data_IF_518870904759
#
_entry.id   IF_518870904759
#
_cell.length_a   1.000
_cell.length_b   1.000
_cell.length_c   1.000
_cell.angle_alpha   90.00
_cell.angle_beta   90.00
_cell.angle_gamma   90.00
#
_symmetry.space_group_name_H-M   'P 1'
#
loop_
_entity.id
_entity.type
_entity.pdbx_description
1 polymer ?
#
# COMPACT_ATOMS: atom_id res chain seq x y z
N UNK A 1 23.38 51.52 -15.15
CA UNK A 1 21.71 51.70 -15.45
C UNK A 1 22.06 51.45 -17.58
N UNK A 2 22.40 51.99 -17.79
CA UNK A 2 22.22 51.66 -19.10
C UNK A 2 22.57 50.71 -19.71
N UNK A 3 23.66 49.42 -19.49
CA UNK A 3 23.52 48.43 -19.41
C UNK A 3 22.44 47.49 -19.36
N UNK A 4 22.23 48.08 -17.89
CA UNK A 4 20.46 46.97 -17.76
C UNK A 4 19.15 47.48 -18.79
N UNK A 5 19.12 48.93 -18.96
CA UNK A 5 18.02 48.93 -20.03
C UNK A 5 18.69 48.25 -21.52
N UNK A 6 19.59 48.50 -22.17
CA UNK A 6 20.24 47.69 -23.44
C UNK A 6 19.99 46.10 -23.24
N UNK A 7 20.09 45.64 -22.04
CA UNK A 7 19.90 43.87 -21.74
C UNK A 7 18.55 43.90 -21.46
N UNK A 8 17.70 44.54 -21.09
CA UNK A 8 16.03 44.56 -21.03
C UNK A 8 15.59 44.75 -22.15
N UNK A 9 15.88 45.63 -22.92
CA UNK A 9 15.46 46.00 -24.20
C UNK A 9 15.48 45.12 -25.78
N UNK A 10 17.18 44.22 -25.46
CA UNK A 10 17.24 43.09 -26.83
C UNK A 10 16.75 42.01 -25.69
N UNK A 11 16.39 41.66 -24.88
CA UNK A 11 15.85 40.64 -24.01
C UNK A 11 14.39 40.51 -24.49
N UNK A 12 13.77 41.72 -24.11
CA UNK A 12 12.34 41.39 -24.62
C UNK A 12 12.18 41.65 -26.39
N UNK A 13 12.63 42.02 -27.18
CA UNK A 13 12.79 41.43 -28.49
C UNK A 13 13.42 40.46 -28.82
N UNK A 14 13.61 38.82 -27.97
CA UNK A 14 14.44 37.99 -28.10
C UNK A 14 15.64 38.18 -28.74
N UNK A 15 15.86 39.24 -29.02
CA UNK A 15 17.49 39.08 -29.69
C UNK A 15 18.80 38.78 -28.38
N UNK A 16 18.42 37.96 -27.87
CA UNK A 16 19.34 36.79 -26.74
C UNK A 16 21.22 37.16 -27.15
N UNK A 17 21.42 37.21 -28.26
CA UNK A 17 22.78 37.56 -28.85
C UNK A 17 23.46 38.83 -28.64
N UNK A 18 22.46 40.03 -28.53
CA UNK A 18 22.96 41.05 -28.27
C UNK A 18 22.64 41.40 -27.08
N UNK A 19 21.60 40.78 -26.23
CA UNK A 19 21.28 41.01 -24.89
C UNK A 19 22.53 40.56 -23.85
N UNK A 20 23.03 39.08 -23.88
CA UNK A 20 23.95 38.63 -23.17
C UNK A 20 25.08 39.54 -22.64
N UNK A 21 25.87 40.22 -23.58
CA UNK A 21 27.00 41.00 -23.33
C UNK A 21 26.46 41.85 -22.00
N UNK A 22 25.49 42.77 -22.26
CA UNK A 22 24.77 43.89 -21.50
C UNK A 22 24.28 43.35 -20.25
N UNK A 23 24.14 41.80 -20.19
CA UNK A 23 23.40 41.00 -19.03
C UNK A 23 24.87 40.87 -17.94
N UNK A 24 25.84 40.89 -18.73
CA UNK A 24 26.97 39.99 -18.04
C UNK A 24 27.97 41.25 -17.34
N UNK A 25 28.23 42.57 -18.39
CA UNK A 25 28.07 44.03 -17.51
C UNK A 25 27.46 44.18 -16.28
N UNK A 26 26.04 43.68 -16.44
CA UNK A 26 25.25 44.30 -14.96
C UNK A 26 25.39 42.94 -13.87
N UNK A 27 25.81 42.10 -14.43
CA UNK A 27 26.11 40.69 -13.47
C UNK A 27 27.58 41.21 -12.38
N UNK A 28 28.74 41.56 -13.35
CA UNK A 28 29.82 41.46 -13.13
C UNK A 28 29.85 42.98 -12.05
N UNK A 29 29.31 43.97 -12.37
CA UNK A 29 29.64 45.03 -11.77
C UNK A 29 28.49 45.34 -10.59
N UNK A 30 27.54 45.37 -10.66
CA UNK A 30 26.33 45.45 -9.02
C UNK A 30 25.09 44.93 -9.80
N UNK A 31 24.59 43.68 -9.32
CA UNK A 31 23.40 43.13 -9.90
C UNK A 31 22.45 43.53 -9.10
N UNK A 32 22.97 43.30 -7.89
CA UNK A 32 22.00 44.18 -6.74
C UNK A 32 20.45 44.91 -6.79
N UNK A 33 20.76 46.52 -7.68
CA UNK A 33 19.67 47.02 -7.92
C UNK A 33 18.50 46.17 -8.93
N UNK A 34 19.14 45.22 -9.67
CA UNK A 34 18.11 44.64 -10.60
C UNK A 34 17.96 43.19 -10.86
N UNK A 35 18.36 42.61 -9.06
CA UNK A 35 17.25 41.45 -8.76
C UNK A 35 16.05 41.66 -8.99
N UNK A 36 14.89 42.97 -8.80
CA UNK A 36 13.41 43.02 -8.93
C UNK A 36 13.28 42.96 -10.01
N UNK A 37 13.94 42.95 -10.97
CA UNK A 37 13.68 42.80 -12.48
C UNK A 37 14.30 41.69 -13.10
N UNK A 38 14.59 40.47 -12.10
CA UNK A 38 14.93 39.05 -12.30
C UNK A 38 15.92 38.60 -13.70
N UNK A 39 17.11 39.94 -13.06
CA UNK A 39 18.52 39.90 -14.08
C UNK A 39 19.20 38.60 -14.54
N UNK A 40 19.25 37.69 -13.62
CA UNK A 40 19.54 36.45 -13.47
C UNK A 40 18.74 35.19 -13.97
N UNK A 41 17.34 34.95 -14.01
CA UNK A 41 16.42 34.18 -14.53
C UNK A 41 16.61 34.92 -16.05
N UNK A 42 16.64 35.79 -16.15
CA UNK A 42 16.42 36.57 -17.56
C UNK A 42 17.70 36.17 -18.53
N UNK A 43 18.99 36.16 -17.95
CA UNK A 43 20.27 35.79 -18.50
C UNK A 43 19.83 34.17 -18.41
N UNK A 44 19.51 33.31 -17.39
CA UNK A 44 19.07 31.97 -17.55
C UNK A 44 18.25 31.73 -18.96
N UNK A 45 17.31 32.15 -19.42
CA UNK A 45 16.45 32.52 -20.56
C UNK A 45 17.05 32.69 -21.87
N UNK A 46 18.20 33.58 -21.70
CA UNK A 46 18.52 34.02 -23.16
C UNK A 46 19.97 32.65 -23.21
N UNK A 47 20.41 32.28 -22.55
CA UNK A 47 21.84 31.12 -22.33
C UNK A 47 21.47 30.15 -22.52
N UNK A 48 20.04 29.79 -22.25
CA UNK A 48 19.22 27.97 -22.63
C UNK A 48 18.65 28.61 -23.89
N UNK A 49 18.06 29.55 -24.88
CA UNK A 49 17.78 29.67 -25.84
C UNK A 49 19.12 29.77 -26.89
N UNK A 50 20.36 29.90 -26.37
CA UNK A 50 21.66 29.87 -27.29
C UNK A 50 21.65 28.41 -27.19
N UNK A 51 22.11 27.99 -25.93
CA UNK A 51 22.37 26.55 -25.94
C UNK A 51 21.55 25.73 -26.77
N UNK A 52 20.30 25.46 -26.24
CA UNK A 52 19.24 25.07 -27.55
C UNK A 52 18.85 25.26 -28.61
N UNK A 53 19.05 26.32 -29.26
CA UNK A 53 18.42 27.07 -30.46
C UNK A 53 19.70 27.63 -31.42
N UNK A 54 20.48 27.97 -30.71
CA UNK A 54 21.63 29.27 -31.32
C UNK A 54 22.74 28.12 -32.08
N UNK A 55 23.19 27.47 -30.42
CA UNK A 55 24.64 26.47 -30.92
C UNK A 55 24.41 25.28 -31.72
N UNK A 56 25.27 25.20 -32.69
CA UNK A 56 25.62 24.19 -34.00
C UNK A 56 26.16 23.24 -33.62
N UNK A 57 27.36 23.37 -32.68
CA UNK A 57 28.74 22.81 -32.33
C UNK A 57 28.75 22.30 -30.62
N UNK A 58 29.34 21.62 -30.54
CA UNK A 58 29.21 20.96 -29.54
C UNK A 58 30.30 21.77 -28.38
N UNK A 59 31.79 22.25 -29.40
CA UNK A 59 32.19 23.30 -28.08
C UNK A 59 31.31 24.04 -27.74
N UNK A 60 30.40 25.28 -28.62
CA UNK A 60 29.55 26.29 -28.22
C UNK A 60 28.58 26.10 -27.08
N UNK A 61 27.98 24.58 -27.05
CA UNK A 61 27.31 23.96 -26.14
C UNK A 61 28.08 23.82 -24.55
N UNK A 62 29.06 23.44 -24.97
CA UNK A 62 29.94 23.46 -23.51
C UNK A 62 30.47 24.72 -22.99
N UNK A 63 31.14 25.83 -24.03
CA UNK A 63 30.86 27.28 -23.55
C UNK A 63 29.34 27.95 -23.21
N UNK A 64 28.68 27.62 -23.37
CA UNK A 64 27.38 28.12 -22.71
C UNK A 64 27.05 27.15 -22.07
N UNK A 65 27.26 25.75 -21.53
CA UNK A 65 27.27 24.93 -20.12
C UNK A 65 27.74 25.71 -19.36
N UNK A 66 29.59 26.16 -19.41
CA UNK A 66 30.00 26.89 -18.56
C UNK A 66 29.74 28.15 -18.05
N UNK A 67 29.57 29.23 -18.94
CA UNK A 67 28.89 30.15 -18.49
C UNK A 67 27.69 30.09 -17.98
N UNK A 68 26.57 28.83 -18.64
CA UNK A 68 25.45 29.16 -17.30
C UNK A 68 25.51 28.54 -16.02
N UNK A 69 26.66 27.40 -15.56
CA UNK A 69 26.99 26.90 -14.20
C UNK A 69 27.57 28.30 -13.43
N UNK A 70 28.61 29.38 -13.91
CA UNK A 70 29.10 30.65 -13.16
C UNK A 70 27.73 31.38 -13.09
N UNK A 71 26.71 31.64 -13.98
CA UNK A 71 25.76 32.62 -13.68
C UNK A 71 25.22 32.12 -12.04
N UNK A 72 24.83 30.59 -12.23
CA UNK A 72 24.43 30.48 -10.71
C UNK A 72 25.21 30.44 -9.78
N UNK A 73 26.50 30.55 -10.02
CA UNK A 73 27.29 30.66 -8.72
C UNK A 73 27.26 32.16 -8.49
N UNK A 74 26.92 32.95 -8.97
CA UNK A 74 26.52 34.73 -9.07
C UNK A 74 25.17 34.48 -8.31
N UNK A 75 24.44 34.07 -9.22
CA UNK A 75 22.83 34.04 -8.48
C UNK A 75 22.75 33.37 -7.04
N UNK A 76 23.35 32.37 -6.62
CA UNK A 76 23.43 31.73 -5.67
C UNK A 76 23.81 32.86 -4.33
N UNK A 77 25.08 33.91 -5.20
CA UNK A 77 25.39 35.22 -4.24
C UNK A 77 24.73 35.89 -3.63
N UNK A 78 23.44 36.49 -4.65
CA UNK A 78 22.47 37.41 -4.59
C UNK A 78 21.34 37.66 -4.34
N UNK A 79 20.86 36.24 -4.55
CA UNK A 79 19.28 35.38 -4.68
C UNK A 79 19.37 34.40 -3.63
N UNK A 80 19.60 34.52 -2.07
CA UNK A 80 19.93 33.10 -1.36
C UNK A 80 18.63 33.09 -1.06
N UNK A 81 17.88 33.54 -1.02
CA UNK A 81 15.96 33.03 -0.91
C UNK A 81 15.42 32.04 -2.35
N UNK A 82 16.73 32.15 -3.50
CA UNK A 82 16.46 31.14 -4.37
C UNK A 82 17.25 30.44 -4.51
N UNK A 83 17.99 29.92 -3.66
CA UNK A 83 19.22 28.92 -3.56
C UNK A 83 19.33 27.61 -4.04
N UNK A 84 18.21 26.71 -3.03
CA UNK A 84 17.84 25.97 -4.36
C UNK A 84 17.26 25.34 -5.29
N UNK A 85 16.38 26.29 -5.81
CA UNK A 85 16.10 26.90 -7.17
C UNK A 85 17.55 26.65 -8.19
N UNK A 86 18.35 27.09 -8.08
CA UNK A 86 19.68 27.41 -8.81
C UNK A 86 20.59 26.35 -8.43
N UNK A 87 20.52 25.72 -7.44
CA UNK A 87 21.41 23.97 -7.34
C UNK A 87 21.03 23.34 -7.97
N UNK A 88 19.17 23.15 -7.98
CA UNK A 88 18.71 22.59 -9.01
C UNK A 88 18.48 22.47 -10.26
N UNK A 89 18.88 23.40 -11.03
CA UNK A 89 19.17 24.04 -12.40
C UNK A 89 20.46 23.82 -12.30
N UNK A 90 21.31 24.27 -12.24
CA UNK A 90 23.11 23.63 -12.32
C UNK A 90 23.03 21.91 -11.84
N UNK A 91 22.53 21.55 -10.78
CA UNK A 91 22.32 20.25 -11.27
C UNK A 91 21.53 19.37 -12.60
N UNK A 92 20.91 20.18 -13.57
CA UNK A 92 20.23 19.89 -14.55
C UNK A 92 21.21 19.79 -15.89
N UNK A 93 21.70 21.44 -15.74
CA UNK A 93 23.26 21.62 -16.61
C UNK A 93 23.92 20.83 -16.46
N UNK A 94 24.74 20.57 -15.27
CA UNK A 94 25.75 19.30 -15.11
C UNK A 94 24.68 18.10 -15.89
N UNK A 95 24.26 17.37 -15.56
CA UNK A 95 23.52 15.75 -15.74
C UNK A 95 23.16 16.16 -18.07
N UNK A 96 22.76 17.56 -18.11
CA UNK A 96 22.73 17.17 -19.71
C UNK A 96 23.30 18.07 -20.54
N UNK A 97 23.87 19.02 -20.55
CA UNK A 97 24.95 19.88 -21.06
C UNK A 97 26.33 19.83 -21.04
N UNK A 98 26.76 18.63 -19.81
CA UNK A 98 28.51 18.72 -19.98
C UNK A 98 28.41 17.34 -19.13
N UNK A 99 29.61 17.10 -19.62
CA UNK A 99 30.87 15.75 -19.67
C UNK A 99 31.08 15.04 -18.37
N UNK A 100 30.47 16.24 -17.06
CA UNK A 100 30.86 15.89 -15.89
C UNK A 100 30.43 14.37 -15.55
N UNK A 101 31.15 14.12 -14.35
CA UNK A 101 30.67 12.87 -13.82
C UNK A 101 28.76 12.69 -13.55
N UNK A 102 27.90 11.96 -13.43
CA UNK A 102 27.09 11.81 -13.21
C UNK A 102 26.63 12.35 -11.93
N UNK A 103 27.48 11.75 -10.47
CA UNK A 103 27.51 12.54 -9.49
C UNK A 103 28.05 13.76 -9.00
N UNK A 104 28.45 14.52 -10.11
CA UNK A 104 28.37 15.74 -9.43
C UNK A 104 27.15 16.55 -9.80
N UNK A 105 26.19 16.12 -10.61
CA UNK A 105 24.39 16.37 -10.81
C UNK A 105 23.46 15.79 -9.58
N UNK A 106 24.28 14.36 -8.99
CA UNK A 106 23.75 14.05 -7.70
C UNK A 106 23.74 15.02 -6.54
N UNK A 107 25.00 15.40 -6.40
CA UNK A 107 25.53 16.06 -5.61
C UNK A 107 25.00 17.59 -5.60
N UNK A 108 24.63 18.12 -6.77
CA UNK A 108 23.91 18.97 -6.95
C UNK A 108 22.61 19.17 -6.73
N UNK A 109 21.67 18.12 -7.38
CA UNK A 109 20.57 17.78 -6.63
C UNK A 109 20.29 17.27 -5.01
N UNK A 110 21.02 17.07 -4.77
CA UNK A 110 20.97 16.87 -3.05
C UNK A 110 21.30 17.51 -2.34
N UNK A 111 22.09 18.38 -2.65
CA UNK A 111 22.39 19.97 -2.10
C UNK A 111 21.28 20.92 -2.16
N UNK A 112 20.35 20.86 -3.27
CA UNK A 112 19.13 21.60 -3.61
C UNK A 112 17.84 20.75 -2.68
N UNK A 113 17.96 19.71 -2.46
CA UNK A 113 16.62 18.95 -1.48
C UNK A 113 17.49 19.77 -0.41
N UNK A 114 18.29 19.49 0.43
CA UNK A 114 18.96 19.47 1.70
C UNK A 114 18.85 20.74 2.30
N UNK A 115 18.91 21.62 0.90
CA UNK A 115 18.22 23.51 1.43
C UNK A 115 16.95 24.13 1.70
N UNK A 116 16.41 23.23 -0.18
CA UNK A 116 14.33 22.73 0.62
C UNK A 116 14.30 21.92 0.12
N UNK A 117 13.54 21.12 1.25
CA UNK A 117 13.10 19.67 1.45
C UNK A 117 11.59 19.66 0.43
N UNK A 118 10.76 20.74 -0.34
CA UNK A 118 10.41 20.84 -1.13
C UNK A 118 10.17 21.52 -2.45
N UNK A 119 11.91 21.18 -2.63
CA UNK A 119 11.75 21.57 -4.14
C UNK A 119 10.48 21.27 -5.16
N UNK A 120 10.67 21.59 -6.45
CA UNK A 120 9.59 20.96 -7.26
C UNK A 120 10.11 19.61 -7.27
N UNK A 121 8.68 19.11 -7.06
CA UNK A 121 9.12 17.74 -7.93
C UNK A 121 9.53 17.09 -8.80
N UNK A 122 9.43 17.65 -9.96
CA UNK A 122 10.19 17.70 -11.44
C UNK A 122 11.90 17.08 -10.87
N UNK A 123 12.77 17.75 -9.93
CA UNK A 123 13.92 17.84 -9.46
C UNK A 123 14.20 17.21 -8.87
N UNK A 124 13.38 16.66 -7.62
CA UNK A 124 13.39 15.64 -7.28
C UNK A 124 12.78 14.03 -7.41
N UNK A 125 12.05 14.03 -8.65
CA UNK A 125 12.42 12.75 -10.06
C UNK A 125 13.68 12.73 -10.47
N UNK A 126 13.80 14.05 -10.89
CA UNK A 126 15.45 13.62 -11.46
C UNK A 126 16.15 13.36 -10.87
N UNK A 127 16.22 13.64 -9.46
CA UNK A 127 17.46 12.82 -8.60
C UNK A 127 16.84 11.47 -8.25
N UNK A 128 15.76 10.97 -8.24
CA UNK A 128 15.68 9.66 -8.15
C UNK A 128 15.97 8.67 -9.49
N UNK A 129 15.65 9.26 -10.57
CA UNK A 129 16.21 8.85 -11.63
C UNK A 129 17.30 8.38 -11.80
N UNK A 130 18.57 9.61 -11.29
CA UNK A 130 19.75 8.79 -11.09
C UNK A 130 20.34 8.10 -10.51
N UNK A 131 19.69 7.89 -9.11
CA UNK A 131 19.68 7.27 -7.93
C UNK A 131 18.91 5.68 -9.19
N UNK A 132 18.24 5.27 -9.23
CA UNK A 132 17.89 4.38 -10.17
C UNK A 132 18.69 3.77 -10.88
N UNK A 133 19.48 4.64 -12.05
CA UNK A 133 20.28 4.30 -12.96
C UNK A 133 21.32 3.93 -12.25
N UNK A 134 22.08 4.87 -11.53
CA UNK A 134 23.51 5.28 -11.37
C UNK A 134 23.76 3.76 -10.31
N UNK A 135 22.70 2.97 -9.96
CA UNK A 135 22.70 2.07 -8.76
C UNK A 135 23.26 1.26 -9.00
N UNK A 136 24.34 0.60 -7.81
CA UNK A 136 25.20 -0.11 -7.53
C UNK A 136 24.70 -1.13 -5.60
N UNK A 137 25.03 -2.48 -6.28
CA UNK A 137 24.91 -2.72 -4.64
C UNK A 137 25.55 -2.27 -3.53
N UNK A 138 26.92 -1.51 -3.84
CA UNK A 138 27.39 -0.80 -2.93
C UNK A 138 27.53 0.98 -2.56
N UNK A 139 26.78 1.73 -3.63
CA UNK A 139 26.57 2.67 -3.15
C UNK A 139 25.34 3.08 -2.53
N UNK A 140 24.35 2.45 -2.09
CA UNK A 140 23.03 2.50 -1.90
C UNK A 140 22.15 3.04 -2.28
N UNK A 141 22.13 3.71 -3.71
CA UNK A 141 21.04 4.45 -4.38
C UNK A 141 19.59 3.73 -4.48
N UNK A 142 19.60 2.36 -4.56
CA UNK A 142 18.60 1.76 -4.30
C UNK A 142 17.68 2.22 -3.25
N UNK A 143 18.69 2.29 -2.00
CA UNK A 143 17.53 2.82 -1.05
C UNK A 143 17.15 4.45 -0.64
N UNK A 144 18.41 5.19 -1.16
CA UNK A 144 18.05 6.64 -1.48
C UNK A 144 16.89 7.13 -2.39
N UNK A 145 16.87 6.30 -3.64
CA UNK A 145 15.63 6.48 -4.48
C UNK A 145 14.35 5.73 -3.59
N UNK A 146 14.23 4.75 -2.94
CA UNK A 146 12.92 4.59 -2.50
C UNK A 146 13.03 5.34 -1.19
N UNK A 147 13.95 5.83 -0.24
CA UNK A 147 13.02 6.81 0.49
C UNK A 147 12.58 8.17 -0.28
N UNK A 148 13.41 8.74 -1.18
CA UNK A 148 12.74 9.45 -1.88
C UNK A 148 11.47 9.58 -2.99
N UNK A 149 11.20 8.38 -3.23
CA UNK A 149 9.67 7.90 -3.74
C UNK A 149 9.11 7.38 -2.97
N UNK A 150 8.96 7.53 -1.97
CA UNK A 150 8.54 6.95 -0.67
C UNK A 150 7.69 8.44 -0.11
N UNK A 151 8.88 8.99 0.27
CA UNK A 151 7.98 10.65 0.77
C UNK A 151 6.91 10.93 -0.12
N UNK A 152 7.39 10.95 -1.64
CA UNK A 152 6.42 11.79 -2.69
C UNK A 152 5.45 11.04 -2.97
N UNK A 153 5.51 9.40 -2.59
CA UNK A 153 3.87 8.81 -2.56
C UNK A 153 3.23 9.04 -1.23
N UNK A 154 3.80 9.83 -0.01
CA UNK A 154 2.71 10.22 1.06
C UNK A 154 2.37 11.66 0.65
N UNK A 155 3.40 12.51 0.21
CA UNK A 155 2.60 13.57 0.07
C UNK A 155 1.81 14.11 -1.56
N UNK A 156 1.81 12.76 -1.89
CA UNK A 156 0.70 12.88 -3.12
C UNK A 156 0.32 11.41 -3.21
N UNK A 157 -0.86 11.03 -2.49
CA UNK A 157 -0.67 9.21 -2.55
C UNK A 157 -1.52 9.01 -4.00
N UNK A 158 -2.74 10.04 -4.75
CA UNK A 158 -3.20 9.84 -5.85
C UNK A 158 -2.52 9.68 -7.19
N UNK A 159 -0.97 9.91 -6.89
CA UNK A 159 -0.12 9.94 -8.14
C UNK A 159 0.51 8.74 -8.12
N UNK A 160 -0.22 7.73 -9.61
CA UNK A 160 0.63 6.63 -9.26
C UNK A 160 2.20 6.63 -9.75
N UNK A 161 2.57 7.20 -10.50
CA UNK A 161 3.72 7.54 -10.97
C UNK A 161 4.80 7.44 -10.06
N UNK A 162 4.62 7.49 -8.12
CA UNK A 162 5.19 7.63 -7.51
C UNK A 162 5.53 5.97 -6.99
N UNK A 163 4.44 5.20 -7.31
CA UNK A 163 4.48 4.04 -6.90
C UNK A 163 5.00 2.85 -8.22
N UNK A 164 4.84 3.44 -9.09
CA UNK A 164 5.91 2.92 -10.19
C UNK A 164 7.50 2.87 -10.17
N UNK A 165 7.34 4.13 -9.89
CA UNK A 165 9.40 4.59 -9.69
C UNK A 165 9.67 3.40 -8.51
N UNK A 166 8.95 3.34 -7.40
CA UNK A 166 9.21 2.30 -6.29
C UNK A 166 9.15 0.67 -7.18
N UNK A 167 8.24 0.68 -7.75
CA UNK A 167 8.47 -0.79 -7.85
C UNK A 167 9.62 -0.84 -9.18
N UNK A 168 9.74 -0.20 -10.09
CA UNK A 168 10.54 0.04 -11.14
C UNK A 168 12.39 0.07 -10.07
N UNK A 169 12.51 -0.04 -8.89
CA UNK A 169 13.61 -0.04 -8.26
C UNK A 169 13.89 -2.03 -8.03
N UNK A 170 13.13 -2.71 -8.51
CA UNK A 170 13.71 -4.06 -8.57
C UNK A 170 13.16 -4.60 -9.43
N UNK A 171 13.97 -5.66 -9.96
CA UNK A 171 13.33 -6.53 -11.39
C UNK A 171 12.14 -7.40 -11.06
N UNK A 172 11.38 -7.79 -9.97
CA UNK A 172 11.06 -8.28 -9.30
C UNK A 172 10.15 -8.13 -7.82
N UNK A 173 9.22 -8.83 -7.80
CA UNK A 173 8.36 -8.55 -6.31
C UNK A 173 9.64 -9.11 -5.22
N UNK A 174 10.31 -10.13 -5.14
CA UNK A 174 11.28 -9.93 -4.30
C UNK A 174 11.83 -9.70 -4.27
N UNK A 175 12.84 -9.28 -4.84
CA UNK A 175 13.68 -8.00 -4.59
C UNK A 175 13.15 -6.89 -4.16
N UNK A 176 11.36 -6.48 -4.22
CA UNK A 176 11.74 -5.18 -3.88
C UNK A 176 11.30 -5.79 -2.26
N UNK A 177 10.80 -6.66 -2.01
CA UNK A 177 11.02 -7.08 -0.63
C UNK A 177 12.28 -7.14 0.11
N UNK A 178 13.28 -7.01 -0.26
CA UNK A 178 14.45 -7.21 0.46
C UNK A 178 14.91 -5.96 0.17
N UNK A 179 14.52 -4.93 -0.49
CA UNK A 179 15.57 -3.68 -0.37
C UNK A 179 14.92 -3.30 0.49
N UNK A 180 12.98 -3.35 0.39
CA UNK A 180 12.45 -2.11 1.67
C UNK A 180 12.39 -3.10 2.92
N UNK A 181 13.02 -4.08 3.15
CA UNK A 181 13.46 -4.65 4.37
C UNK A 181 14.45 -4.61 5.03
N UNK A 182 15.63 -4.21 3.68
CA UNK A 182 17.18 -3.68 4.12
C UNK A 182 17.20 -2.38 4.65
N UNK A 183 16.06 -1.67 4.11
CA UNK A 183 15.68 -0.93 3.83
C UNK A 183 15.05 0.05 5.50
N UNK A 184 13.92 -0.71 5.92
CA UNK A 184 13.76 -1.29 7.59
C UNK A 184 14.85 -1.65 8.57
N UNK A 185 15.39 -2.32 8.26
CA UNK A 185 16.56 -2.62 8.93
C UNK A 185 17.93 -1.80 9.13
N UNK A 186 18.11 -0.87 8.43
CA UNK A 186 18.96 -0.01 8.68
C UNK A 186 18.06 1.12 9.50
N UNK A 187 17.01 1.23 9.95
CA UNK A 187 16.21 2.02 10.67
C UNK A 187 15.33 1.29 11.46
N UNK A 188 15.45 0.51 12.52
CA UNK A 188 14.52 -0.76 13.11
C UNK A 188 13.23 0.10 13.48
N UNK A 189 13.44 1.08 14.12
CA UNK A 189 12.63 1.96 14.98
C UNK A 189 11.37 2.70 14.32
N UNK A 190 11.44 2.84 12.86
CA UNK A 190 10.51 3.53 11.81
C UNK A 190 9.44 2.31 11.61
N UNK A 191 8.19 2.91 11.80
CA UNK A 191 7.11 2.54 11.63
C UNK A 191 6.59 2.25 10.40
N UNK A 192 6.60 3.72 9.53
CA UNK A 192 6.51 3.99 8.21
C UNK A 192 7.36 2.62 7.09
N UNK A 193 8.84 2.30 7.83
CA UNK A 193 9.37 1.87 6.76
C UNK A 193 8.78 0.21 7.10
N UNK A 194 8.87 0.03 8.41
CA UNK A 194 8.32 -1.22 8.84
C UNK A 194 7.24 -1.39 7.88
N UNK A 195 5.88 -0.42 7.80
CA UNK A 195 4.77 -0.83 6.95
C UNK A 195 4.97 -1.06 5.77
N UNK A 196 5.99 -0.13 5.14
CA UNK A 196 6.39 -0.40 3.67
C UNK A 196 6.77 -1.96 3.54
N UNK A 197 7.73 -2.37 4.17
CA UNK A 197 8.16 -3.61 4.23
C UNK A 197 7.31 -4.63 4.30
N UNK A 198 6.16 -4.50 5.42
CA UNK A 198 5.61 -5.59 5.73
C UNK A 198 4.52 -5.55 4.74
N UNK A 199 3.73 -4.66 3.87
CA UNK A 199 2.71 -4.46 3.11
C UNK A 199 3.10 -4.60 1.59
N UNK A 200 4.59 -4.71 1.35
CA UNK A 200 5.33 -5.26 -0.11
C UNK A 200 5.60 -6.66 0.23
N UNK A 201 6.01 -7.19 1.20
CA UNK A 201 5.69 -8.90 1.61
C UNK A 201 4.33 -9.04 1.61
N UNK A 202 3.22 -8.76 2.05
CA UNK A 202 1.98 -9.17 1.88
C UNK A 202 1.85 -9.17 0.57
N UNK A 203 1.98 -8.54 -0.41
CA UNK A 203 1.83 -8.09 -1.75
C UNK A 203 2.21 -9.66 -2.58
N UNK A 204 3.88 -9.37 -1.64
CA UNK A 204 4.29 -10.68 -2.72
C UNK A 204 3.66 -12.49 -2.16
N UNK A 205 2.84 -12.13 -1.39
CA UNK A 205 2.81 -12.90 -0.53
C UNK A 205 3.44 -13.69 0.18
N UNK A 206 4.60 -12.86 0.73
CA UNK A 206 5.90 -13.67 1.52
C UNK A 206 5.52 -13.40 2.81
N UNK A 207 4.58 -14.49 3.34
CA UNK A 207 3.71 -13.96 4.77
C UNK A 207 4.75 -14.16 5.99
N UNK A 208 5.68 -14.96 5.85
CA UNK A 208 6.62 -14.93 6.88
C UNK A 208 7.60 -13.67 6.91
N UNK A 209 7.81 -13.41 5.62
CA UNK A 209 8.58 -11.71 5.74
C UNK A 209 7.55 -11.05 6.31
N UNK A 210 6.64 -11.01 6.47
CA UNK A 210 5.55 -10.03 6.49
C UNK A 210 5.31 -9.79 8.17
N UNK A 211 5.23 -11.17 8.50
CA UNK A 211 4.71 -11.12 10.14
C UNK A 211 5.97 -10.43 11.07
N UNK A 212 7.41 -10.28 10.67
CA UNK A 212 8.13 -9.87 11.31
C UNK A 212 7.75 -8.02 11.25
N UNK A 213 7.43 -7.42 10.40
CA UNK A 213 7.32 -6.24 10.64
C UNK A 213 5.94 -6.03 11.32
N UNK A 214 4.47 -6.81 11.00
CA UNK A 214 3.59 -6.78 11.36
C UNK A 214 3.80 -6.93 13.11
N UNK A 215 4.05 -7.87 13.57
CA UNK A 215 4.75 -8.02 14.98
C UNK A 215 5.18 -6.66 15.47
N UNK A 216 6.15 -6.27 14.89
CA UNK A 216 6.74 -4.80 15.47
C UNK A 216 5.76 -3.83 15.77
N UNK A 217 4.91 -3.72 14.30
CA UNK A 217 4.15 -2.35 14.18
C UNK A 217 2.81 -3.03 14.77
N UNK A 218 2.59 -3.78 15.64
CA UNK A 218 1.29 -3.85 16.21
C UNK A 218 1.93 -3.70 17.98
N UNK A 219 3.01 -3.85 18.30
CA UNK A 219 3.50 -3.93 19.45
C UNK A 219 4.04 -2.42 19.81
N UNK A 220 4.15 -1.15 18.76
CA UNK A 220 4.75 0.24 18.58
C UNK A 220 3.11 0.57 18.82
N UNK A 221 2.25 0.58 18.10
CA UNK A 221 0.83 0.85 17.83
C UNK A 221 -0.30 -0.16 17.92
N UNK A 222 -0.66 -0.60 19.17
CA UNK A 222 -1.38 -1.50 19.02
C UNK A 222 -3.07 -0.90 18.83
N UNK A 223 -3.27 -0.10 18.83
CA UNK A 223 -4.56 0.12 18.37
C UNK A 223 -4.83 0.67 16.93
N UNK A 224 -3.91 0.56 16.19
CA UNK A 224 -4.10 0.15 14.10
C UNK A 224 -4.36 -0.80 14.01
N UNK A 225 -5.85 -0.97 13.51
CA UNK A 225 -6.50 -1.72 13.27
C UNK A 225 -5.99 -2.52 11.96
N UNK A 226 -5.47 -1.95 11.18
CA UNK A 226 -4.77 -2.49 9.66
C UNK A 226 -3.83 -2.96 9.93
N UNK A 227 -3.01 -2.89 10.47
CA UNK A 227 -2.02 -3.87 11.02
C UNK A 227 -2.11 -5.09 11.95
N UNK A 228 -2.94 -5.22 12.53
CA UNK A 228 -4.09 -6.56 13.20
C UNK A 228 -4.74 -7.47 12.04
N UNK A 229 -5.25 -6.88 11.12
CA UNK A 229 -5.70 -7.35 9.95
C UNK A 229 -4.78 -8.02 9.17
N UNK A 230 -3.76 -7.66 8.77
CA UNK A 230 -2.90 -7.68 7.89
C UNK A 230 -2.10 -8.89 8.68
N UNK A 231 -1.61 -8.60 9.93
CA UNK A 231 -0.82 -9.75 10.99
C UNK A 231 -1.63 -11.13 11.01
N UNK A 232 -2.92 -11.14 10.82
CA UNK A 232 -3.86 -11.85 11.50
C UNK A 232 -4.13 -13.02 10.02
N UNK A 233 -4.38 -11.99 8.73
CA UNK A 233 -4.29 -12.71 7.53
C UNK A 233 -2.99 -13.28 7.40
N UNK A 234 -1.20 -12.81 7.43
CA UNK A 234 -0.56 -13.46 7.71
C UNK A 234 -0.23 -15.13 8.30
N UNK A 235 -0.84 -14.97 9.35
CA UNK A 235 -1.12 -16.21 10.63
C UNK A 235 -1.77 -16.96 9.77
N UNK A 236 -2.92 -16.65 8.82
CA UNK A 236 -3.80 -17.57 8.50
C UNK A 236 -3.18 -18.25 7.45
N UNK A 237 -2.41 -17.64 6.24
CA UNK A 237 -1.75 -18.02 4.74
C UNK A 237 -1.22 -19.04 5.47
N UNK A 238 -0.28 -19.18 6.51
CA UNK A 238 0.39 -19.54 7.27
C UNK A 238 0.28 -20.95 8.12
N UNK A 239 -0.63 -21.05 8.23
CA UNK A 239 -1.48 -21.70 9.47
C UNK A 239 -1.53 -21.85 10.58
N UNK A 240 -0.53 -20.76 11.12
CA UNK A 240 -0.20 -20.20 12.29
C UNK A 240 -1.75 -20.00 13.60
N UNK A 241 -2.28 -20.87 13.68
CA UNK A 241 -4.16 -20.51 13.80
C UNK A 241 -4.06 -20.40 15.47
N UNK A 242 -3.16 -20.61 15.82
CA UNK A 242 -3.09 -20.01 17.95
C UNK A 242 -3.04 -18.52 17.95
N UNK A 243 -2.19 -18.18 16.61
CA UNK A 243 -1.48 -16.85 16.87
C UNK A 243 -2.58 -15.86 16.15
N UNK A 244 -3.13 -16.62 14.77
CA UNK A 244 -4.20 -15.43 14.35
C UNK A 244 -5.47 -15.80 15.26
N UNK A 245 -6.13 -16.60 15.91
CA UNK A 245 -7.26 -16.27 16.61
C UNK A 245 -6.73 -15.65 17.64
N UNK A 246 -5.58 -15.14 18.27
CA UNK A 246 -5.26 -14.04 19.44
C UNK A 246 -5.46 -12.75 18.88
N UNK A 247 -4.46 -12.63 17.01
CA UNK A 247 -4.73 -11.45 16.49
C UNK A 247 -6.39 -10.76 15.97
N UNK A 248 -7.39 -11.91 15.88
CA UNK A 248 -9.02 -11.77 16.00
C UNK A 248 -9.42 -11.55 17.13
N UNK A 249 -8.94 -11.90 18.37
CA UNK A 249 -9.64 -11.45 19.35
C UNK A 249 -9.37 -9.91 19.82
N UNK A 250 -7.59 -10.02 19.20
CA UNK A 250 -7.72 -8.20 18.99
C UNK A 250 -8.59 -7.66 18.77
N UNK A 251 -9.05 -7.84 17.29
CA UNK A 251 -9.89 -6.97 16.21
C UNK A 251 -10.57 -6.86 16.58
N UNK A 252 -11.26 -8.39 17.39
CA UNK A 252 -12.38 -7.79 18.00
C UNK A 252 -13.08 -6.81 19.36
N UNK A 253 -11.55 -6.37 19.72
CA UNK A 253 -11.59 -5.64 21.23
C UNK A 253 -11.68 -4.28 20.46
N UNK A 254 -11.29 -3.84 19.27
CA UNK A 254 -10.85 -3.09 18.54
C UNK A 254 -11.96 -2.50 17.45
N UNK A 255 -12.83 -3.57 17.18
CA UNK A 255 -13.72 -3.01 16.40
C UNK A 255 -15.07 -4.54 16.34
N UNK A 256 -15.97 -3.95 17.61
CA UNK A 256 -16.94 -4.74 18.18
C UNK A 256 -18.14 -5.02 17.20
N UNK A 257 -18.29 -4.29 16.49
CA UNK A 257 -19.34 -4.00 15.30
C UNK A 257 -19.18 -4.32 13.86
N UNK A 258 -17.80 -4.94 13.61
CA UNK A 258 -17.13 -5.93 12.39
C UNK A 258 -17.71 -7.43 13.00
N UNK A 259 -18.52 -7.55 12.18
CA UNK A 259 -18.92 -9.08 11.71
C UNK A 259 -18.05 -10.16 11.25
N UNK A 260 -17.05 -9.30 10.51
CA UNK A 260 -16.38 -10.75 9.91
C UNK A 260 -15.07 -10.68 10.90
N UNK A 261 -14.70 -10.23 11.77
CA UNK A 261 -13.62 -10.58 12.44
C UNK A 261 -14.29 -12.37 13.58
N UNK A 262 -15.89 -12.04 13.89
CA UNK A 262 -16.55 -13.14 14.28
C UNK A 262 -15.94 -14.39 13.91
N UNK A 263 -16.53 -14.22 12.38
CA UNK A 263 -16.84 -15.29 11.35
C UNK A 263 -15.44 -15.90 11.28
N UNK A 264 -14.59 -15.17 10.95
CA UNK A 264 -12.65 -15.92 11.03
C UNK A 264 -12.43 -16.58 12.07
N UNK A 265 -13.07 -15.97 13.28
CA UNK A 265 -12.93 -17.09 14.65
C UNK A 265 -13.60 -18.35 14.48
N UNK A 266 -14.89 -17.94 14.05
CA UNK A 266 -15.79 -19.14 14.27
C UNK A 266 -15.66 -20.05 12.82
N UNK A 267 -14.82 -19.58 12.33
CA UNK A 267 -14.01 -20.64 10.64
C UNK A 267 -12.94 -21.16 11.76
N UNK A 268 -12.20 -20.38 11.84
CA UNK A 268 -10.90 -21.22 12.84
C UNK A 268 -11.11 -22.42 13.83
N UNK A 269 -12.27 -21.99 14.98
CA UNK A 269 -12.37 -22.96 15.92
C UNK A 269 -13.01 -24.09 15.34
N UNK A 270 -14.00 -23.92 14.17
CA UNK A 270 -14.79 -25.36 13.29
C UNK A 270 -13.50 -26.18 13.00
N UNK A 271 -12.51 -25.41 12.22
CA UNK A 271 -11.01 -25.99 11.57
C UNK A 271 -10.57 -27.24 12.41
N UNK A 272 -10.64 -26.25 13.86
CA UNK A 272 -9.94 -27.19 15.05
C UNK A 272 -10.84 -28.23 15.93
N UNK A 273 -12.25 -28.15 15.15
CA UNK A 273 -13.03 -29.17 15.67
C UNK A 273 -13.96 -28.49 16.75
N UNK A 274 -13.83 -27.25 17.20
CA UNK A 274 -14.00 -26.86 18.49
C UNK A 274 -15.65 -26.14 18.15
N UNK A 275 -16.44 -27.11 17.90
CA UNK A 275 -17.90 -26.64 17.10
C UNK A 275 -18.70 -25.51 18.02
N UNK A 276 -18.81 -26.01 19.25
CA UNK A 276 -19.08 -25.27 20.26
C UNK A 276 -18.72 -23.71 20.17
N UNK A 277 -17.56 -23.58 20.10
CA UNK A 277 -17.01 -22.14 20.20
C UNK A 277 -17.42 -21.78 19.15
N UNK A 278 -17.17 -22.29 18.05
CA UNK A 278 -17.25 -21.49 16.62
C UNK A 278 -18.74 -21.15 16.44
N UNK A 279 -19.96 -22.13 17.15
CA UNK A 279 -21.21 -21.17 16.85
C UNK A 279 -21.38 -20.56 17.59
N UNK A 280 -21.15 -19.96 19.06
CA UNK A 280 -21.04 -18.79 19.42
C UNK A 280 -20.41 -17.83 19.10
N UNK A 281 -19.51 -17.87 18.23
CA UNK A 281 -18.90 -16.56 17.73
C UNK A 281 -19.46 -16.72 15.83
N UNK A 282 -20.12 -17.27 15.38
CA UNK A 282 -21.03 -16.98 14.27
C UNK A 282 -22.33 -16.59 14.67
N UNK A 283 -22.83 -17.00 16.57
CA UNK A 283 -24.14 -15.79 16.55
C UNK A 283 -24.15 -14.63 17.26
N UNK A 284 -22.65 -14.20 17.61
CA UNK A 284 -22.29 -13.29 18.09
C UNK A 284 -22.02 -12.75 16.47
N UNK A 285 -21.72 -13.11 15.69
CA UNK A 285 -21.72 -12.71 14.06
C UNK A 285 -23.42 -12.25 13.36
N UNK A 286 -24.16 -13.25 13.58
CA UNK A 286 -25.32 -12.55 13.25
C UNK A 286 -25.86 -11.42 14.52
N UNK A 287 -25.33 -11.75 15.41
CA UNK A 287 -26.40 -10.09 16.41
C UNK A 287 -25.98 -8.70 15.75
N UNK A 288 -24.41 -8.93 15.30
CA UNK A 288 -23.61 -7.90 15.03
C UNK A 288 -24.24 -7.67 13.37
N UNK A 289 -24.64 -8.34 12.51
CA UNK A 289 -24.75 -7.97 11.34
C UNK A 289 -26.16 -9.12 10.89
N UNK A 290 -27.70 -9.04 11.19
CA UNK A 290 -28.74 -9.90 10.54
C UNK A 290 -28.75 -10.34 9.22
N UNK A 291 -28.05 -9.34 8.48
CA UNK A 291 -28.50 -9.43 7.09
C UNK A 291 -27.09 -10.18 6.54
N UNK A 292 -26.33 -10.34 7.24
CA UNK A 292 -25.83 -11.18 6.23
C UNK A 292 -25.77 -13.21 6.21
N UNK A 293 -25.63 -13.27 5.14
CA UNK A 293 -26.18 -14.92 4.72
C UNK A 293 -24.54 -15.94 5.33
N UNK A 294 -23.63 -15.35 5.15
CA UNK A 294 -22.62 -16.43 5.16
C UNK A 294 -22.28 -16.78 6.96
N UNK A 295 -22.12 -15.75 8.14
CA UNK A 295 -22.54 -16.85 9.25
C UNK A 295 -23.60 -17.90 9.57
N UNK A 296 -24.95 -17.60 9.00
CA UNK A 296 -25.74 -18.69 8.78
C UNK A 296 -25.13 -19.77 7.41
N UNK A 297 -24.67 -19.44 6.48
CA UNK A 297 -23.66 -20.88 5.98
C UNK A 297 -22.89 -21.37 6.81
N UNK A 298 -22.06 -20.96 6.89
CA UNK A 298 -20.90 -21.58 7.86
C UNK A 298 -21.77 -22.39 8.75
N UNK A 299 -22.74 -21.64 9.78
CA UNK A 299 -23.72 -22.71 10.58
C UNK A 299 -24.21 -23.81 10.12
N UNK A 300 -24.74 -24.06 8.63
CA UNK A 300 -24.90 -24.99 8.21
C UNK A 300 -23.75 -25.80 7.85
N UNK A 301 -22.41 -25.39 7.37
CA UNK A 301 -22.00 -26.46 7.22
C UNK A 301 -21.08 -27.05 8.97
N UNK A 302 -21.41 -26.38 9.55
CA UNK A 302 -20.73 -26.78 10.90
C UNK A 302 -21.57 -28.16 11.26
N UNK A 303 -22.65 -27.57 11.27
CA UNK A 303 -23.77 -29.26 11.07
C UNK A 303 -23.28 -30.35 10.61
N UNK A 304 -23.39 -29.78 9.57
CA UNK A 304 -23.25 -31.00 8.66
C UNK A 304 -21.34 -31.63 9.34
N UNK A 305 -20.33 -31.00 8.99
CA UNK A 305 -19.69 -31.55 10.03
C UNK A 305 -19.56 -32.05 11.01
N UNK A 306 -20.13 -31.76 12.35
CA UNK A 306 -20.66 -32.49 13.26
C UNK A 306 -21.32 -34.00 12.54
N UNK A 307 -22.39 -33.94 12.12
CA UNK A 307 -23.28 -34.89 11.51
C UNK A 307 -22.24 -35.98 10.71
N UNK A 308 -21.47 -35.75 10.12
CA UNK A 308 -20.33 -36.38 9.40
C UNK A 308 -19.68 -37.54 10.08
N UNK A 309 -18.71 -36.89 11.30
CA UNK A 309 -18.06 -36.95 12.54
C UNK A 309 -18.48 -38.16 13.27
N UNK A 310 -19.88 -38.01 13.55
CA UNK A 310 -20.86 -38.83 14.51
C UNK A 310 -20.89 -40.50 14.09
N UNK A 311 -21.86 -40.53 13.55
CA UNK A 311 -22.83 -41.61 12.83
C UNK A 311 -23.65 -41.48 11.88
N UNK A 312 -24.83 -42.20 11.83
CA UNK A 312 -25.92 -42.16 10.54
C UNK A 312 -27.11 -42.91 11.21
N UNK A 313 -27.51 -42.80 12.48
CA UNK A 313 -28.61 -43.12 13.21
C UNK A 313 -29.65 -41.62 12.26
N UNK A 314 -30.60 -42.11 13.20
CA UNK A 314 -32.39 -40.79 13.17
C UNK A 314 -31.79 -39.65 13.82
N UNK A 315 -30.90 -39.14 14.66
CA UNK A 315 -30.30 -38.00 15.19
C UNK A 315 -29.21 -37.35 14.06
N UNK A 316 -28.06 -38.18 13.52
CA UNK A 316 -27.30 -37.83 13.09
C UNK A 316 -28.74 -37.26 11.30
N UNK A 317 -29.28 -37.62 10.92
CA UNK A 317 -30.26 -37.58 10.08
C UNK A 317 -31.01 -35.76 10.45
N UNK A 318 -31.39 -35.86 11.87
CA UNK A 318 -32.06 -34.81 12.27
C UNK A 318 -31.12 -33.67 12.36
N UNK A 319 -29.77 -33.81 12.43
CA UNK A 319 -28.72 -32.84 12.60
C UNK A 319 -28.07 -32.26 11.35
N UNK A 320 -28.73 -33.29 10.36
CA UNK A 320 -28.57 -33.10 8.62
C UNK A 320 -29.77 -32.45 7.92
N UNK A 321 -30.92 -32.37 9.19
CA UNK A 321 -32.34 -31.56 8.89
C UNK A 321 -32.20 -30.09 9.45
N UNK A 322 -31.10 -29.78 10.29
CA UNK A 322 -31.22 -28.87 11.19
C UNK A 322 -30.15 -27.62 9.96
N UNK A 323 -29.18 -28.66 9.89
CA UNK A 323 -28.03 -27.99 8.37
C UNK A 323 -28.82 -27.55 7.06
N UNK A 324 -29.91 -28.14 6.95
CA UNK A 324 -31.10 -27.97 5.53
C UNK A 324 -31.65 -26.71 6.15
N UNK A 325 -32.12 -26.31 7.01
CA UNK A 325 -32.73 -25.55 7.54
C UNK A 325 -32.32 -24.09 7.64
N UNK A 326 -31.15 -24.90 8.41
CA UNK A 326 -30.21 -22.93 8.16
C UNK A 326 -30.03 -22.86 7.55
N UNK A 327 -29.14 -23.89 5.85
CA UNK A 327 -28.87 -23.27 4.66
C UNK A 327 -30.10 -22.80 3.78
N UNK A 328 -31.67 -23.16 4.17
CA UNK A 328 -32.45 -22.33 3.49
C UNK A 328 -33.27 -20.96 3.82
N UNK A 329 -32.60 -20.62 5.12
CA UNK A 329 -32.32 -19.51 5.47
C UNK A 329 -31.44 -18.83 5.45
N UNK A 330 -30.24 -18.94 4.93
CA UNK A 330 -28.97 -18.64 4.39
C UNK A 330 -29.66 -17.71 2.58
N UNK A 331 -29.94 -18.75 1.85
CA UNK A 331 -30.81 -18.70 1.06
C UNK A 331 -31.92 -18.13 0.58
N UNK A 332 -32.67 -17.87 1.56
CA UNK A 332 -33.86 -16.81 1.80
C UNK A 332 -33.25 -15.31 2.07
N UNK A 333 -32.18 -14.87 2.10
CA UNK A 333 -31.45 -13.70 2.65
C UNK A 333 -30.84 -12.38 1.59
N UNK A 334 -30.73 -13.53 0.26
CA UNK A 334 -30.13 -13.25 -0.93
C UNK A 334 -28.73 -12.57 -0.89
N UNK A 335 -27.89 -12.91 0.07
CA UNK A 335 -26.44 -12.95 0.09
C UNK A 335 -25.98 -13.22 -0.75
N UNK A 336 -24.00 -13.37 -0.86
CA UNK A 336 -23.43 -13.51 -2.00
C UNK A 336 -23.41 -15.34 -1.66
N UNK A 337 -23.60 -15.99 -0.18
CA UNK A 337 -23.82 -17.21 -0.16
C UNK A 337 -25.04 -18.34 -0.61
N UNK A 338 -26.25 -17.40 -1.36
CA UNK A 338 -27.61 -17.54 -0.97
C UNK A 338 -27.55 -18.89 -2.39
N UNK A 339 -26.61 -18.68 -3.34
CA UNK A 339 -27.11 -19.52 -4.23
C UNK A 339 -25.94 -21.22 -4.14
N UNK A 340 -25.03 -21.27 -3.29
CA UNK A 340 -24.26 -22.26 -2.45
C UNK A 340 -25.22 -23.10 -1.57
N UNK A 341 -26.12 -22.21 -0.65
CA UNK A 341 -26.50 -22.68 0.18
C UNK A 341 -27.70 -23.66 -0.41
N UNK A 342 -28.43 -23.25 -1.60
CA UNK A 342 -29.38 -23.94 -2.25
C UNK A 342 -29.03 -24.93 -2.57
N UNK A 343 -27.50 -24.74 -3.41
CA UNK A 343 -27.02 -26.07 -4.00
C UNK A 343 -26.84 -27.44 -2.88
N UNK A 344 -26.60 -26.64 -1.15
CA UNK A 344 -26.12 -27.48 -0.49
C UNK A 344 -27.22 -28.11 0.28
N UNK A 345 -28.50 -27.48 0.24
CA UNK A 345 -30.10 -27.97 0.67
C UNK A 345 -30.14 -29.19 -0.50
N UNK A 346 -30.06 -29.36 -1.76
CA UNK A 346 -30.47 -30.19 -2.62
C UNK A 346 -29.11 -31.17 -2.08
N UNK A 347 -28.05 -30.78 -2.32
CA UNK A 347 -27.03 -32.60 -1.62
C UNK A 347 -27.17 -32.88 -0.71
N UNK A 348 -28.28 -32.44 -0.09
CA UNK A 348 -28.50 -32.88 1.59
C UNK A 348 -29.92 -33.74 1.81
N UNK A 349 -30.51 -33.92 0.36
CA UNK A 349 -32.21 -34.23 0.56
C UNK A 349 -32.45 -36.01 1.06
N UNK A 350 -31.29 -36.51 0.88
CA UNK A 350 -30.71 -38.10 1.00
C UNK A 350 -30.33 -38.20 2.17
N UNK A 351 -30.18 -37.35 3.00
CA UNK A 351 -28.76 -37.18 4.18
C UNK A 351 -30.14 -36.87 5.57
N UNK A 352 -31.51 -36.39 5.22
CA UNK A 352 -32.54 -36.09 5.99
C UNK A 352 -33.35 -37.16 6.54
N UNK A 353 -33.96 -37.07 7.12
CA UNK A 353 -35.11 -38.23 7.90
C UNK A 353 -36.17 -38.21 6.50
N UNK A 354 -36.08 -39.94 6.45
CA UNK A 354 -37.38 -39.78 5.43
C UNK A 354 -38.62 -40.50 6.14
N UNK A 355 -39.93 -40.21 5.11
CA UNK A 355 -41.28 -40.25 5.90
C UNK A 355 -41.64 -41.94 6.44
N UNK A 356 -40.80 -42.77 6.17
CA UNK A 356 -40.31 -44.19 6.74
C UNK A 356 -39.40 -43.99 7.97
N UNK A 357 -38.74 -42.61 8.49
CA UNK A 357 -38.09 -42.78 9.84
C UNK A 357 -39.11 -42.39 10.71
N UNK A 358 -40.01 -41.51 10.24
CA UNK A 358 -40.98 -40.49 11.06
C UNK A 358 -41.85 -41.65 11.34
N UNK A 359 -42.25 -42.34 10.30
CA UNK A 359 -43.51 -43.65 10.81
C UNK A 359 -43.22 -44.52 11.49
N UNK A 360 -42.00 -44.78 11.54
CA UNK A 360 -41.64 -46.01 12.71
C UNK A 360 -41.38 -45.48 13.99
N UNK A 361 -41.18 -44.14 14.12
CA UNK A 361 -41.04 -43.85 15.41
C UNK A 361 -41.96 -42.82 16.04
N UNK A 362 -43.16 -42.71 15.35
CA UNK A 362 -44.35 -42.52 15.77
C UNK A 362 -44.59 -40.48 15.84
N UNK A 363 -43.50 -40.25 14.99
CA UNK A 363 -43.35 -38.66 14.73
C UNK A 363 -44.26 -37.81 13.71
N UNK A 364 -45.11 -36.95 13.91
CA UNK A 364 -45.63 -35.66 13.13
C UNK A 364 -45.28 -34.82 12.77
N UNK A 365 -45.61 -34.60 11.65
CA UNK A 365 -45.17 -32.49 10.76
C UNK A 365 -45.60 -31.76 11.93
N UNK A 366 -44.28 -30.82 12.27
CA UNK A 366 -44.91 -29.98 13.44
C UNK A 366 -44.35 -30.08 14.82
N UNK A 367 -43.91 -31.31 15.06
CA UNK A 367 -43.51 -32.21 16.34
C UNK A 367 -42.29 -31.38 16.57
N UNK A 368 -41.80 -30.68 17.63
CA UNK A 368 -40.29 -30.05 17.63
C UNK A 368 -39.26 -31.27 18.66
N UNK A 369 -38.38 -31.74 18.17
CA UNK A 369 -37.52 -32.56 18.82
C UNK A 369 -35.58 -31.29 18.74
N UNK A 370 -35.67 -31.75 19.93
CA UNK A 370 -34.49 -31.63 20.73
C UNK A 370 -33.31 -32.47 19.79
N UNK A 371 -32.46 -31.50 19.68
CA UNK A 371 -31.25 -32.22 19.57
C UNK A 371 -30.10 -32.47 20.43
N UNK A 372 -30.18 -33.79 20.62
CA UNK A 372 -29.28 -34.02 21.53
C UNK A 372 -28.14 -35.33 21.35
N UNK A 373 -27.49 -35.68 22.63
CA UNK A 373 -26.52 -37.00 22.77
C UNK A 373 -25.02 -35.85 22.79
N UNK A 374 -24.17 -36.86 23.12
CA UNK A 374 -22.58 -36.63 23.15
C UNK A 374 -21.98 -35.77 21.95
N UNK A 375 -22.59 -36.14 20.79
CA UNK A 375 -22.02 -35.47 19.59
C UNK A 375 -22.39 -33.96 19.32
N UNK A 376 -23.50 -33.53 20.08
CA UNK A 376 -24.22 -32.82 19.67
C UNK A 376 -24.70 -31.86 20.75
N UNK A 377 -24.30 -32.48 22.31
CA UNK A 377 -24.93 -31.15 23.54
C UNK A 377 -24.81 -30.15 22.90
N UNK A 378 -23.57 -29.99 22.25
CA UNK A 378 -23.41 -28.08 22.20
C UNK A 378 -24.38 -27.62 21.29
N UNK A 379 -24.91 -27.80 20.63
CA UNK A 379 -25.99 -27.82 19.72
C UNK A 379 -27.43 -26.66 20.17
N UNK A 380 -27.64 -27.64 20.97
CA UNK A 380 -28.67 -26.45 22.43
C UNK A 380 -30.03 -26.05 21.11
N UNK A 381 -30.21 -26.69 20.12
CA UNK A 381 -31.27 -26.70 19.28
C UNK A 381 -32.21 -27.40 19.42
N UNK A 382 -33.96 -27.42 18.75
CA UNK A 382 -34.92 -28.15 18.30
C UNK A 382 -34.80 -28.05 16.75
N UNK A 383 -35.62 -29.05 16.16
CA UNK A 383 -35.64 -28.71 14.86
C UNK A 383 -37.44 -29.37 14.84
N UNK A 384 -37.87 -28.37 14.11
CA UNK A 384 -39.29 -28.48 13.64
C UNK A 384 -39.34 -29.66 12.21
N UNK A 385 -40.23 -30.52 12.79
CA UNK A 385 -40.61 -31.85 11.79
C UNK A 385 -41.09 -30.98 10.60
N UNK A 386 -40.70 -31.08 9.13
CA UNK A 386 -41.73 -30.98 8.46
C UNK A 386 -43.06 -31.60 7.61
#
# INVERSE_FOLDING_TARGET
>A
MAEFSLFFEYHKNKDFNSALPHGWNVINENPEPFIRYKIFTRMEEALFFMHDSVATTDEEKYQIADTTLFLYEKAIQYEEDKKSYYLARKAFVIENWTDQPVEAAITAYEEALADDPNLDTFYQDRLGILYTREATDENGYKLKALDLYSKLSEADPSNPTWVSRIENLAEDMDELVDITYRAWQLDKDNMEKAWKFSSTAMRNQNFEKAIEGLEFLVQKSPDVINYWNQLATAYQRLDITSKSIEAYKKLIELQRDNAEHYVNLAVMYKNQGQLAASRSFLQRAMEVNPGWDYPYYIEGTLYEQAARSCGFDFMDKLVYLLAVQTYRKAATMGGSYGSTARERVSALANSIPSQEDYFFRKIKSGDSIQIEGKCYDWINKSVIIP
#
